data_IF_109527133424
#
_entry.id   IF_109527133424
#
_cell.length_a   1.000
_cell.length_b   1.000
_cell.length_c   1.000
_cell.angle_alpha   90.00
_cell.angle_beta   90.00
_cell.angle_gamma   90.00
#
_symmetry.space_group_name_H-M   'P 1'
#
loop_
_entity.id
_entity.type
_entity.pdbx_description
1 polymer ?
#
# COMPACT_ATOMS: atom_id res chain seq x y z
N UNK A 1 -0.63 5.03 -9.38
CA UNK A 1 -0.96 4.30 -8.56
C UNK A 1 -0.44 4.23 -7.63
N UNK A 2 1.05 4.34 -7.26
CA UNK A 2 1.63 4.50 -5.95
C UNK A 2 1.26 5.94 -5.19
N UNK A 3 1.39 7.04 -6.42
CA UNK A 3 0.67 8.33 -5.67
C UNK A 3 -0.72 8.48 -4.82
N UNK A 4 -1.40 7.78 -5.75
CA UNK A 4 -3.09 7.86 -5.39
C UNK A 4 -2.70 6.92 -3.97
N UNK A 5 -1.78 6.12 -3.46
CA UNK A 5 -1.92 5.47 -2.10
C UNK A 5 -1.48 6.36 -1.19
N UNK A 6 -0.31 6.93 -1.71
CA UNK A 6 0.50 8.10 -0.89
C UNK A 6 -1.09 9.56 -0.17
N UNK A 7 -1.60 9.98 -1.55
CA UNK A 7 -2.30 10.35 -1.97
C UNK A 7 -3.73 10.10 -0.65
N UNK A 8 -3.96 9.27 -0.26
CA UNK A 8 -5.37 8.53 -0.03
C UNK A 8 -5.45 8.48 1.52
N UNK A 9 -4.11 7.97 2.09
CA UNK A 9 -3.37 8.04 3.31
C UNK A 9 -2.86 9.82 3.86
N UNK A 10 -2.41 10.26 3.22
CA UNK A 10 -2.35 12.04 3.43
C UNK A 10 -3.68 12.64 3.62
N UNK A 11 -4.82 12.16 3.11
CA UNK A 11 -6.47 12.48 3.11
C UNK A 11 -7.02 11.34 3.98
N UNK A 12 -7.00 10.81 4.62
CA UNK A 12 -7.40 9.94 4.99
C UNK A 12 -9.42 10.12 5.82
N UNK A 13 -8.88 11.41 6.05
CA UNK A 13 -10.19 12.30 6.89
C UNK A 13 -11.20 12.52 5.48
N UNK A 14 -10.66 12.33 4.06
CA UNK A 14 -11.32 13.27 3.55
C UNK A 14 -12.21 12.25 2.51
N UNK A 15 -13.50 12.36 2.68
CA UNK A 15 -14.45 11.16 2.15
C UNK A 15 -14.32 10.77 0.72
N UNK A 16 -13.99 11.74 -0.19
CA UNK A 16 -13.40 11.42 -1.88
C UNK A 16 -12.34 10.42 -1.60
N UNK A 17 -11.65 10.34 -0.75
CA UNK A 17 -10.63 9.24 -0.43
C UNK A 17 -10.69 8.22 0.17
N UNK A 18 -11.95 8.26 0.41
CA UNK A 18 -12.26 6.87 1.47
C UNK A 18 -12.22 5.44 1.20
N UNK A 19 -12.33 4.69 -0.02
CA UNK A 19 -12.01 3.73 -0.94
C UNK A 19 -10.80 3.48 -0.99
N UNK A 20 -10.03 4.15 -1.47
CA UNK A 20 -8.40 4.37 -2.19
C UNK A 20 -8.16 4.08 -0.33
N UNK A 21 -8.24 4.63 0.67
CA UNK A 21 -7.74 4.57 1.69
C UNK A 21 -7.98 3.05 2.05
N UNK A 22 -9.25 2.72 2.53
CA UNK A 22 -9.51 1.27 2.83
C UNK A 22 -8.52 0.39 1.84
N UNK A 23 -8.55 0.90 0.69
CA UNK A 23 -7.45 -0.03 0.01
C UNK A 23 -6.51 -0.58 0.29
N UNK A 24 -5.72 1.09 0.64
CA UNK A 24 -4.01 0.96 0.96
C UNK A 24 -4.21 0.05 2.55
N UNK A 25 -5.11 0.93 3.56
CA UNK A 25 -4.88 -0.12 5.00
C UNK A 25 -5.28 -2.22 4.41
N UNK A 26 -5.79 -2.31 3.65
CA UNK A 26 -6.37 -3.70 3.40
C UNK A 26 -4.94 -4.67 2.79
N UNK A 27 -4.69 -3.89 1.52
CA UNK A 27 -3.61 -4.28 1.27
C UNK A 27 -2.28 -4.15 2.16
N UNK A 28 -2.11 -3.27 2.96
CA UNK A 28 -1.34 -3.10 4.41
C UNK A 28 -1.16 -4.72 4.95
N UNK A 29 -2.67 -4.72 5.68
CA UNK A 29 -2.96 -5.72 6.24
C UNK A 29 -2.65 -7.43 5.86
N UNK A 30 -2.96 -7.55 4.42
CA UNK A 30 -2.18 -8.64 3.69
C UNK A 30 -0.68 -8.84 3.59
N UNK A 31 -0.10 -7.99 3.56
CA UNK A 31 1.26 -8.07 4.01
C UNK A 31 1.86 -8.08 5.30
N UNK A 32 1.05 -7.99 6.38
CA UNK A 32 1.34 -7.93 7.15
C UNK A 32 0.71 -9.78 7.64
N UNK A 33 -0.15 -10.53 7.06
CA UNK A 33 -0.32 -11.47 7.01
C UNK A 33 0.16 -12.42 6.38
N UNK A 34 0.77 -12.18 4.98
CA UNK A 34 1.99 -12.39 4.64
C UNK A 34 3.48 -12.60 5.23
N UNK A 35 3.78 -11.88 5.76
CA UNK A 35 5.13 -11.79 6.55
C UNK A 35 5.15 -13.06 7.91
N UNK A 36 3.87 -13.04 8.48
CA UNK A 36 3.76 -13.87 9.02
C UNK A 36 4.20 -15.37 8.56
N UNK A 37 3.48 -15.71 7.24
CA UNK A 37 3.34 -16.56 6.98
C UNK A 37 4.99 -17.14 5.67
N UNK A 38 5.36 -16.24 5.88
CA UNK A 38 6.93 -16.28 5.17
C UNK A 38 7.85 -15.60 5.68
N UNK A 39 7.63 -15.30 7.20
CA UNK A 39 8.99 -15.20 7.99
C UNK A 39 9.71 -13.65 7.00
N UNK A 40 9.21 -12.51 6.44
CA UNK A 40 9.01 -11.39 5.49
C UNK A 40 9.56 -10.37 6.37
N UNK A 41 9.50 -9.35 5.44
CA UNK A 41 9.83 -7.71 5.78
C UNK A 41 8.77 -6.71 5.20
N UNK A 42 7.86 -7.53 4.44
CA UNK A 42 6.98 -6.52 3.13
C UNK A 42 6.02 -5.59 3.88
N UNK A 43 5.60 -6.29 4.95
CA UNK A 43 4.95 -4.87 6.01
C UNK A 43 5.47 -3.62 6.15
N UNK A 44 6.88 -3.94 6.79
CA UNK A 44 7.52 -2.75 7.20
C UNK A 44 8.19 -1.68 6.01
N UNK A 45 8.71 -2.44 4.78
CA UNK A 45 8.54 -1.67 3.53
C UNK A 45 7.34 -0.95 2.94
N UNK A 46 5.72 -1.56 3.05
CA UNK A 46 5.29 -0.47 2.78
C UNK A 46 4.66 0.12 3.56
N UNK A 47 4.89 0.10 4.99
CA UNK A 47 4.25 1.02 5.93
C UNK A 47 5.34 1.99 5.66
N UNK A 48 6.68 1.91 5.12
CA UNK A 48 8.11 3.07 5.38
C UNK A 48 7.70 3.84 3.62
N UNK A 49 6.76 3.20 2.83
CA UNK A 49 6.70 3.81 1.59
C UNK A 49 5.75 4.40 1.74
N UNK A 50 4.97 4.45 2.28
CA UNK A 50 3.10 4.36 2.23
C UNK A 50 2.42 5.16 3.24
N UNK A 51 2.76 4.66 4.53
CA UNK A 51 1.60 5.00 5.41
C UNK A 51 2.75 6.19 6.51
N UNK A 52 3.75 6.28 6.19
CA UNK A 52 4.52 7.30 7.13
C UNK A 52 4.24 8.88 6.25
N UNK A 53 4.11 9.94 7.05
CA UNK A 53 4.47 11.14 6.35
C UNK A 53 5.88 11.22 6.18
N UNK A 54 6.79 11.25 5.09
CA UNK A 54 8.35 11.53 4.89
C UNK A 54 8.15 11.85 3.67
N UNK A 55 9.10 13.11 3.62
CA UNK A 55 9.45 13.71 2.07
C UNK A 55 10.02 12.43 1.26
N UNK A 56 9.94 12.82 -0.12
CA UNK A 56 10.02 11.66 -1.59
C UNK A 56 11.65 11.68 -1.14
N UNK A 57 12.07 10.12 -0.37
CA UNK A 57 13.20 9.63 -0.67
C UNK A 57 13.59 9.51 -1.49
N UNK A 58 14.83 9.51 -1.94
CA UNK A 58 15.63 8.34 -3.03
C UNK A 58 15.49 7.16 -3.02
N UNK A 59 15.98 5.91 -3.93
CA UNK A 59 15.31 4.68 -3.97
C UNK A 59 16.79 4.17 -3.17
N UNK A 60 17.92 4.22 -3.12
CA UNK A 60 19.17 4.17 -2.44
C UNK A 60 18.53 4.29 -0.90
N UNK A 61 18.28 5.91 -0.76
CA UNK A 61 18.38 5.62 1.01
C UNK A 61 17.23 4.78 1.80
N UNK A 62 16.31 4.62 0.84
CA UNK A 62 14.88 3.89 1.40
C UNK A 62 15.42 2.53 1.25
N UNK A 63 16.44 1.94 0.39
CA UNK A 63 16.81 0.57 0.30
C UNK A 63 17.77 0.43 1.57
N UNK A 64 19.02 1.13 1.81
CA UNK A 64 19.71 1.20 3.19
C UNK A 64 18.48 1.25 4.19
N UNK A 65 18.22 1.88 4.43
CA UNK A 65 16.96 1.81 6.02
C UNK A 65 16.33 0.55 6.05
N UNK A 66 15.78 0.17 4.80
CA UNK A 66 14.93 -1.04 4.72
C UNK A 66 15.57 -2.23 4.73
N UNK A 67 17.30 -2.00 4.78
CA UNK A 67 17.86 -3.27 4.62
C UNK A 67 17.46 -4.06 3.42
N UNK A 68 17.37 -3.93 2.62
CA UNK A 68 17.29 -4.86 0.74
C UNK A 68 17.60 -4.21 0.03
N UNK A 69 18.21 -4.48 -1.20
CA UNK A 69 18.48 -4.45 -2.34
C UNK A 69 17.78 -4.04 -3.30
N UNK A 70 17.62 -2.91 -3.64
CA UNK A 70 17.19 -1.69 -4.59
C UNK A 70 16.17 -2.39 -5.54
N UNK A 71 17.30 -3.86 -6.47
CA UNK A 71 16.14 -4.42 -7.48
C UNK A 71 14.65 -5.39 -6.42
N UNK A 72 15.70 -5.26 -4.94
CA UNK A 72 14.34 -6.07 -4.41
C UNK A 72 13.18 -5.34 -3.89
N UNK A 73 13.86 -3.72 -3.34
CA UNK A 73 13.07 -2.87 -3.15
C UNK A 73 11.71 -2.39 -4.54
N UNK A 74 12.40 -2.48 -5.69
CA UNK A 74 11.53 -2.04 -6.89
C UNK A 74 10.55 -3.31 -7.16
N UNK A 75 10.81 -4.16 -6.73
CA UNK A 75 10.30 -5.77 -7.10
C UNK A 75 8.92 -5.60 -5.74
N UNK A 76 9.26 -5.12 -4.57
CA UNK A 76 8.19 -4.74 -3.76
C UNK A 76 7.32 -4.10 -3.91
N UNK A 77 7.64 -2.83 -4.38
CA UNK A 77 6.57 -1.92 -4.96
C UNK A 77 5.74 -2.21 -6.12
N UNK A 78 6.03 -2.56 -6.92
CA UNK A 78 5.57 -3.22 -7.77
C UNK A 78 4.66 -4.48 -7.36
N UNK A 79 4.60 -5.41 -6.09
CA UNK A 79 3.85 -6.15 -5.70
C UNK A 79 2.73 -5.09 -5.39
N UNK A 80 3.38 -4.23 -4.35
CA UNK A 80 2.52 -3.22 -3.01
C UNK A 80 1.36 -2.40 -4.61
N UNK A 81 1.76 -2.15 -5.54
CA UNK A 81 0.93 -1.45 -6.36
C UNK A 81 -0.12 -2.43 -6.69
N UNK A 82 0.13 -3.83 -7.13
CA UNK A 82 -0.42 -4.78 -7.66
C UNK A 82 -1.56 -5.31 -6.30
N UNK A 83 -0.98 -5.34 -4.92
CA UNK A 83 -1.79 -5.75 -4.10
C UNK A 83 -3.19 -4.71 -3.80
N UNK A 84 -2.39 -3.37 -3.93
CA UNK A 84 -3.60 -2.28 -3.58
C UNK A 84 -4.56 -2.22 -5.15
N UNK A 85 -4.37 -2.39 -6.24
CA UNK A 85 -5.26 -2.51 -7.13
C UNK A 85 -6.58 -3.43 -7.01
N UNK A 86 -5.91 -4.41 -6.86
CA UNK A 86 -6.54 -6.02 -6.29
C UNK A 86 -7.74 -5.74 -5.86
N UNK A 87 -7.60 -4.81 -4.25
CA UNK A 87 -8.13 -4.33 -3.12
C UNK A 87 -9.09 -3.42 -3.49
N UNK A 88 -8.83 -2.73 -4.28
CA UNK A 88 -9.21 -1.34 -4.53
C UNK A 88 -10.43 -1.58 -5.56
N UNK A 89 -10.50 -2.74 -6.67
CA UNK A 89 -10.95 -2.94 -7.22
C UNK A 89 -12.31 -3.75 -6.98
N UNK A 90 -11.77 -4.58 -5.55
CA UNK A 90 -12.69 -5.80 -4.60
C UNK A 90 -13.90 -4.61 -4.05
N UNK A 91 -13.16 -3.59 -3.41
CA UNK A 91 -14.23 -2.53 -2.64
C UNK A 91 -15.06 -2.07 -3.48
N UNK A 92 -14.77 -1.35 -4.89
CA UNK A 92 -15.59 -0.91 -5.65
C UNK A 92 -16.72 -1.30 -5.94
N UNK A 93 -16.23 -3.13 -6.36
CA UNK A 93 -17.67 -3.94 -6.82
C UNK A 93 -18.80 -4.06 -5.20
N UNK A 94 -18.08 -4.11 -4.77
CA UNK A 94 -19.07 -4.30 -2.90
C UNK A 94 -20.10 -3.04 -3.10
N UNK A 95 -19.01 -1.77 -3.14
CA UNK A 95 -20.27 -0.72 -2.92
C UNK A 95 -20.96 -0.77 -4.35
N UNK A 96 -20.91 -0.88 -5.41
CA UNK A 96 -21.77 -0.92 -6.31
C UNK A 96 -22.97 -1.76 -6.25
N UNK A 97 -22.62 -3.01 -5.67
CA UNK A 97 -23.65 -3.79 -5.21
C UNK A 97 -24.65 -4.01 -4.21
N UNK A 98 -23.73 -3.04 -3.11
CA UNK A 98 -24.92 -2.16 -2.00
C UNK A 98 -25.81 -1.00 -2.47
N UNK A 99 -25.21 -0.12 -3.45
CA UNK A 99 -26.19 0.87 -4.19
C UNK A 99 -27.66 0.03 -4.71
N UNK A 100 -27.13 -0.93 -5.82
CA UNK A 100 -28.13 -1.69 -6.45
C UNK A 100 -29.30 -1.95 -5.82
N UNK A 101 -29.00 -2.12 -4.41
CA UNK A 101 -30.44 -2.96 -3.47
C UNK A 101 -31.01 -1.71 -2.59
#
# INVERSE_FOLDING_TARGET
>A
MEELMRRAVQNKFNPSYRTEYRAVMAAYEFWKLYDILKRGSCAKAFARLYLQDGAAETQVKLSIELGVGERTLLRYRKQFVRSFVYMLDSLKQEESLQEAR
#
